data_IF_621200114264
#
_entry.id   IF_621200114264
#
_cell.length_a   1.000
_cell.length_b   1.000
_cell.length_c   1.000
_cell.angle_alpha   90.00
_cell.angle_beta   90.00
_cell.angle_gamma   90.00
#
_symmetry.space_group_name_H-M   'P 1'
#
loop_
_entity.id
_entity.type
_entity.pdbx_description
1 polymer ?
#
# COMPACT_ATOMS: atom_id res chain seq x y z
N UNK A 1 -15.80 11.28 -0.95
CA UNK A 1 -14.60 10.94 0.32
C UNK A 1 -13.50 12.15 0.23
N UNK A 2 -13.37 12.82 0.89
CA UNK A 2 -12.07 13.92 0.56
C UNK A 2 -11.11 13.49 1.53
N UNK A 3 -10.03 14.06 1.09
CA UNK A 3 -8.40 14.40 1.54
C UNK A 3 -8.72 14.66 3.08
N UNK A 4 -7.95 15.12 3.92
CA UNK A 4 -8.30 15.50 4.98
C UNK A 4 -6.43 15.52 5.36
N UNK A 5 -5.69 14.43 4.83
CA UNK A 5 -4.36 14.40 5.29
C UNK A 5 -3.76 14.29 4.59
N UNK A 6 -2.51 14.52 3.84
CA UNK A 6 -1.59 14.15 3.21
C UNK A 6 0.17 13.61 4.04
N UNK A 7 0.39 12.89 5.02
CA UNK A 7 1.28 12.65 5.19
C UNK A 7 2.46 12.03 4.26
N UNK A 8 3.08 13.36 3.85
CA UNK A 8 4.24 13.25 3.01
C UNK A 8 5.54 12.26 3.55
N UNK A 9 5.94 11.47 2.79
CA UNK A 9 7.22 11.03 3.47
C UNK A 9 7.33 9.76 4.22
N UNK A 10 5.74 9.69 4.88
CA UNK A 10 5.66 8.28 5.67
C UNK A 10 6.11 6.70 4.65
N UNK A 11 7.29 5.84 5.51
CA UNK A 11 7.58 5.20 4.72
C UNK A 11 6.61 3.64 5.17
N UNK A 12 5.63 3.38 3.95
CA UNK A 12 5.25 1.90 4.93
C UNK A 12 6.42 1.15 5.10
N UNK A 13 6.84 0.21 5.73
CA UNK A 13 8.08 -0.69 6.30
C UNK A 13 7.47 -2.07 7.02
N UNK A 14 7.68 -2.73 6.07
CA UNK A 14 7.27 -4.23 6.72
C UNK A 14 8.11 -4.93 7.52
N UNK A 15 7.63 -5.51 8.75
CA UNK A 15 8.01 -6.07 9.54
C UNK A 15 9.31 -7.31 8.75
N UNK A 16 10.45 -7.29 9.16
CA UNK A 16 11.76 -7.14 8.53
C UNK A 16 12.82 -6.35 7.61
N UNK A 17 12.01 -4.90 7.86
CA UNK A 17 13.35 -3.36 7.03
C UNK A 17 12.79 -3.82 5.80
N UNK A 18 11.99 -4.18 5.31
CA UNK A 18 11.67 -3.62 3.50
C UNK A 18 10.28 -2.69 3.80
N UNK A 19 10.79 -2.23 2.33
CA UNK A 19 9.89 -1.49 2.17
C UNK A 19 9.18 -1.60 0.93
N UNK A 20 7.89 -0.67 1.11
CA UNK A 20 6.73 -1.23 -0.43
C UNK A 20 7.08 -0.27 -1.53
N UNK A 21 7.52 -0.70 -2.48
CA UNK A 21 7.92 0.11 -3.85
C UNK A 21 7.13 -0.48 -5.55
N UNK A 22 6.79 0.62 -6.26
CA UNK A 22 6.49 -0.23 -7.40
C UNK A 22 7.59 -0.92 -8.63
N UNK A 23 7.48 -1.44 -8.79
CA UNK A 23 8.58 -2.45 -9.58
C UNK A 23 7.84 -3.11 -10.95
N UNK A 24 8.69 -2.56 -12.15
CA UNK A 24 8.49 -3.02 -13.52
C UNK A 24 8.99 -4.61 -13.46
N UNK A 25 8.50 -5.30 -14.21
CA UNK A 25 8.66 -6.98 -14.47
C UNK A 25 8.22 -7.17 -16.06
N UNK A 26 8.28 -8.09 -16.57
CA UNK A 26 8.23 -8.67 -17.46
C UNK A 26 6.84 -8.66 -17.84
N UNK A 27 5.88 -8.94 -16.98
CA UNK A 27 4.36 -9.09 -16.75
C UNK A 27 3.83 -7.55 -16.63
N UNK A 28 4.35 -6.25 -16.15
CA UNK A 28 4.04 -5.25 -16.06
C UNK A 28 4.74 -4.69 -14.72
N UNK A 29 3.76 -3.26 -13.93
CA UNK A 29 4.05 -3.01 -13.13
C UNK A 29 3.44 -3.65 -11.61
N UNK A 30 3.93 -3.76 -10.87
CA UNK A 30 3.56 -4.49 -9.38
C UNK A 30 4.37 -4.15 -8.17
N UNK A 31 3.65 -3.89 -7.22
CA UNK A 31 3.86 -4.17 -5.50
C UNK A 31 4.65 -4.74 -4.79
N UNK A 32 5.70 -4.28 -4.70
CA UNK A 32 6.52 -5.48 -3.87
C UNK A 32 6.65 -4.97 -2.96
N UNK A 33 7.48 -6.02 -1.66
CA UNK A 33 8.43 -5.97 -0.70
C UNK A 33 9.85 -5.16 -1.08
N UNK A 34 10.70 -4.80 -0.71
CA UNK A 34 11.71 -4.72 -1.15
C UNK A 34 13.24 -4.44 0.01
N UNK A 35 14.02 -5.17 0.06
CA UNK A 35 15.08 -4.69 1.26
C UNK A 35 16.19 -4.19 0.51
N UNK A 36 16.36 -2.64 1.19
CA UNK A 36 17.40 -2.07 1.04
C UNK A 36 17.82 -1.38 -0.29
N UNK A 37 16.55 -0.51 -0.42
CA UNK A 37 16.63 0.55 -2.36
C UNK A 37 17.90 1.35 -1.81
N UNK A 38 18.70 1.25 -2.79
CA UNK A 38 19.83 2.52 -3.28
C UNK A 38 19.38 3.91 -2.78
N UNK A 39 17.70 4.22 -3.06
CA UNK A 39 16.54 5.10 -2.80
C UNK A 39 15.56 4.74 -2.18
N UNK A 40 15.66 5.18 -1.02
CA UNK A 40 14.14 4.98 -0.41
C UNK A 40 12.94 5.29 -1.48
N UNK A 41 12.19 4.20 -1.70
CA UNK A 41 10.91 5.21 -2.41
C UNK A 41 10.20 5.88 -1.65
N UNK A 42 10.10 6.89 -2.38
CA UNK A 42 8.78 8.20 -2.13
C UNK A 42 7.27 7.47 -2.30
N UNK A 43 6.88 7.50 -1.36
CA UNK A 43 5.44 6.96 -0.94
C UNK A 43 4.54 8.29 -0.33
N UNK A 44 3.47 8.67 -0.71
CA UNK A 44 2.95 9.69 -0.05
C UNK A 44 1.80 8.51 0.94
N UNK A 45 1.40 8.65 1.79
CA UNK A 45 0.29 8.23 2.08
C UNK A 45 -1.19 9.32 2.47
N UNK A 46 -1.82 8.78 2.35
CA UNK A 46 -3.06 9.50 2.24
C UNK A 46 -4.04 9.28 3.60
N UNK A 47 -4.58 10.09 3.78
CA UNK A 47 -5.70 9.71 4.96
C UNK A 47 -7.05 10.41 4.78
N UNK A 48 -8.30 9.76 4.75
CA UNK A 48 -9.44 10.52 4.24
C UNK A 48 -9.98 11.17 5.63
N UNK A 49 -11.08 11.34 5.36
CA UNK A 49 -12.30 11.43 6.28
C UNK A 49 -12.77 10.60 7.50
N UNK A 50 -12.38 9.16 6.89
CA UNK A 50 -12.86 8.14 7.51
C UNK A 50 -11.92 7.13 8.10
N UNK A 51 -10.49 7.90 8.22
CA UNK A 51 -9.22 7.73 8.65
C UNK A 51 -8.69 6.51 8.09
N UNK A 52 -8.89 6.23 6.68
CA UNK A 52 -8.80 5.20 5.82
C UNK A 52 -7.46 5.79 4.90
N UNK A 53 -6.75 4.56 4.74
CA UNK A 53 -5.06 5.05 4.05
C UNK A 53 -5.47 4.09 2.87
N UNK A 54 -5.05 5.57 1.89
CA UNK A 54 -4.28 5.17 0.53
C UNK A 54 -3.06 5.60 0.39
N UNK A 55 -2.25 4.86 -0.46
CA UNK A 55 -0.72 4.48 -0.97
C UNK A 55 -0.93 5.12 -2.04
N UNK A 56 0.72 6.30 -2.31
CA UNK A 56 0.75 7.38 -3.80
C UNK A 56 2.26 6.69 -3.91
N UNK A 57 2.42 5.94 -4.95
CA UNK A 57 3.63 5.70 -5.49
C UNK A 57 3.69 6.99 -6.33
N UNK A 58 5.34 7.54 -6.40
CA UNK A 58 5.97 8.24 -7.31
C UNK A 58 6.93 7.66 -8.47
N UNK A 59 6.16 7.84 -9.62
CA UNK A 59 7.60 7.03 -10.81
C UNK A 59 7.40 8.27 -11.91
N UNK A 60 8.43 8.02 -12.44
CA UNK A 60 8.68 9.17 -13.46
C UNK A 60 7.60 9.31 -14.99
N UNK A 61 6.73 8.17 -15.23
CA UNK A 61 5.64 8.22 -15.66
C UNK A 61 4.39 8.75 -15.10
N UNK A 62 4.16 9.12 -13.42
CA UNK A 62 3.02 9.52 -13.10
C UNK A 62 3.08 8.90 -11.91
N UNK A 63 1.74 8.81 -11.22
CA UNK A 63 1.32 8.31 -9.78
C UNK A 63 0.76 7.22 -9.85
N UNK A 64 1.03 6.00 -9.37
CA UNK A 64 0.49 5.04 -8.95
C UNK A 64 -0.33 4.63 -7.47
N UNK A 65 -1.47 3.69 -7.71
CA UNK A 65 -2.53 3.16 -6.68
C UNK A 65 -2.56 1.93 -6.75
N UNK A 66 -2.45 1.42 -5.37
CA UNK A 66 -2.61 0.13 -4.96
C UNK A 66 -4.45 0.03 -4.85
N UNK A 67 -5.34 -0.65 -5.90
CA UNK A 67 -6.37 -1.00 -5.61
C UNK A 67 -6.64 -2.82 -6.25
N UNK A 68 -7.51 -2.69 -4.99
CA UNK A 68 -8.70 -3.94 -4.67
C UNK A 68 -9.56 -4.30 -5.60
N UNK A 69 -9.06 -5.60 -6.37
CA UNK A 69 -10.35 -5.90 -7.55
C UNK A 69 -10.81 -7.02 -7.46
N UNK A 70 -12.17 -7.58 -6.54
CA UNK A 70 -12.17 -8.77 -6.09
C UNK A 70 -10.88 -9.50 -5.25
N UNK A 71 -10.01 -10.88 -5.83
CA UNK A 71 -8.93 -11.73 -5.27
C UNK A 71 -7.52 -10.66 -5.57
N UNK A 72 -7.37 -10.07 -6.17
CA UNK A 72 -6.27 -9.37 -6.64
C UNK A 72 -6.42 -7.81 -6.26
N UNK A 73 -4.71 -7.48 -6.29
CA UNK A 73 -4.18 -6.49 -6.08
C UNK A 73 -3.61 -5.69 -7.61
N UNK A 74 -4.19 -4.37 -7.61
CA UNK A 74 -3.75 -4.25 -9.18
C UNK A 74 -3.11 -2.54 -8.85
N UNK A 75 -2.24 -2.22 -9.49
CA UNK A 75 -1.84 -0.29 -9.18
C UNK A 75 -2.21 -0.20 -10.67
N UNK A 76 -3.00 1.06 -10.47
CA UNK A 76 -4.09 2.07 -11.14
C UNK A 76 -3.07 3.37 -11.13
N UNK A 77 -3.02 4.08 -12.66
CA UNK A 77 -1.89 5.58 -12.86
C UNK A 77 -3.86 6.45 -12.62
N UNK A 78 -3.24 6.99 -11.99
CA UNK A 78 -4.10 8.05 -11.64
C UNK A 78 -3.40 9.69 -12.07
N UNK A 79 -4.07 10.09 -12.71
CA UNK A 79 -4.02 11.80 -12.67
C UNK A 79 -4.45 12.39 -11.92
N UNK A 80 -5.29 12.35 -11.15
CA UNK A 80 -6.25 12.82 -10.14
C UNK A 80 -6.53 12.35 -9.10
N UNK A 81 -6.83 13.08 -7.64
CA UNK A 81 -7.15 12.27 -6.50
C UNK A 81 -8.73 12.02 -6.65
N UNK A 82 -9.33 13.15 -7.00
CA UNK A 82 -10.29 13.13 -7.54
C UNK A 82 -11.12 11.57 -7.75
N UNK A 83 -10.49 10.65 -8.79
CA UNK A 83 -10.91 9.42 -9.24
C UNK A 83 -10.77 8.45 -8.33
N UNK A 84 -10.39 8.15 -6.81
CA UNK A 84 -10.05 7.32 -5.69
C UNK A 84 -11.59 6.69 -5.66
N UNK A 85 -12.02 5.72 -5.76
CA UNK A 85 -13.10 4.97 -5.22
C UNK A 85 -12.21 3.95 -4.33
N UNK A 86 -13.39 3.76 -3.74
CA UNK A 86 -13.11 3.10 -1.98
C UNK A 86 -11.99 1.80 -2.35
N UNK A 87 -11.89 1.02 -3.91
CA UNK A 87 -11.02 0.63 -3.58
C UNK A 87 -10.07 0.65 -3.56
N UNK A 88 -9.07 2.00 -3.65
CA UNK A 88 -7.82 2.32 -3.38
C UNK A 88 -7.45 2.56 -1.67
N UNK A 89 -8.91 2.06 -0.53
CA UNK A 89 -8.74 2.98 0.20
C UNK A 89 -8.43 1.49 1.13
N UNK A 90 -7.43 1.85 2.52
CA UNK A 90 -7.42 0.51 3.58
C UNK A 90 -7.58 0.94 4.88
N UNK A 91 -8.47 0.09 5.56
CA UNK A 91 -8.30 0.70 7.09
C UNK A 91 -7.02 -0.40 7.79
N UNK A 92 -6.74 0.88 8.71
CA UNK A 92 -5.98 -0.32 9.77
C UNK A 92 -6.70 -0.95 10.90
N UNK A 93 -6.13 -2.31 10.82
CA UNK A 93 -6.01 -3.27 11.58
C UNK A 93 -5.19 -3.60 13.05
N UNK A 94 -5.95 -3.35 14.04
CA UNK A 94 -4.32 -3.42 15.20
C UNK A 94 -4.01 -4.42 15.14
N UNK A 95 -2.43 -5.23 14.96
CA UNK A 95 -2.12 -6.06 15.77
C UNK A 95 -1.62 -6.33 16.64
N UNK A 96 -2.09 -5.34 17.80
CA UNK A 96 -1.89 -5.48 19.29
C UNK A 96 -0.43 -4.76 19.46
N UNK A 97 0.17 -3.83 18.88
CA UNK A 97 1.44 -3.55 18.91
C UNK A 97 1.56 -2.04 18.16
N UNK A 98 1.97 -1.03 19.03
CA UNK A 98 2.44 0.32 18.65
C UNK A 98 1.80 0.60 17.74
N UNK A 99 2.42 0.97 16.70
CA UNK A 99 2.61 1.88 15.05
C UNK A 99 2.57 0.35 14.48
N UNK A 100 2.49 -0.85 14.50
CA UNK A 100 2.57 -1.94 13.95
C UNK A 100 0.54 -2.25 12.99
N UNK A 101 0.36 -2.35 11.98
CA UNK A 101 -0.95 -2.34 11.40
C UNK A 101 -1.15 -3.55 9.95
N UNK A 102 -2.22 -3.91 10.32
CA UNK A 102 -2.66 -4.92 9.03
C UNK A 102 -3.66 -4.01 8.63
N UNK A 103 -3.25 -3.99 6.97
CA UNK A 103 -4.17 -2.86 5.94
C UNK A 103 -5.57 -4.04 5.40
N UNK A 104 -6.18 -3.42 6.21
CA UNK A 104 -7.54 -4.17 5.32
C UNK A 104 -8.41 -3.54 4.40
N UNK A 105 -8.87 -4.22 2.83
CA UNK A 105 -9.30 -3.47 2.19
C UNK A 105 -10.49 -3.10 2.60
N UNK A 106 -11.28 -1.66 2.32
CA UNK A 106 -12.49 -1.26 2.22
C UNK A 106 -13.38 -2.19 1.61
N UNK A 107 -13.47 -2.40 0.18
CA UNK A 107 -14.33 -2.78 -0.72
C UNK A 107 -14.15 -4.68 -0.32
N UNK A 108 -13.41 -5.51 0.14
CA UNK A 108 -13.13 -6.75 0.41
C UNK A 108 -12.90 -6.93 1.83
N UNK A 109 -14.04 -6.71 2.51
CA UNK A 109 -13.98 -6.57 4.28
C UNK A 109 -13.06 -8.15 4.39
N UNK A 110 -11.94 -8.11 5.31
CA UNK A 110 -11.45 -9.53 5.93
C UNK A 110 -10.40 -9.67 5.06
N UNK A 111 -10.07 -9.18 3.70
CA UNK A 111 -8.98 -9.23 2.59
C UNK A 111 -7.84 -7.68 3.23
N UNK A 112 -6.77 -8.83 3.64
CA UNK A 112 -5.55 -7.58 4.69
C UNK A 112 -4.18 -7.60 3.00
N UNK A 113 -3.59 -6.40 3.13
CA UNK A 113 -2.47 -6.48 2.11
C UNK A 113 -1.41 -7.65 2.60
N UNK A 114 -0.80 -8.24 2.13
CA UNK A 114 0.06 -9.42 1.85
C UNK A 114 1.43 -9.40 1.02
N UNK A 115 2.97 -9.66 1.57
CA UNK A 115 3.31 -10.09 0.87
C UNK A 115 3.43 -11.32 0.49
N UNK A 116 3.21 -11.83 -0.68
CA UNK A 116 2.81 -13.19 -0.97
C UNK A 116 4.62 -13.95 -1.00
N UNK A 117 4.60 -15.10 -0.70
CA UNK A 117 6.10 -16.35 -0.63
C UNK A 117 6.01 -16.19 -2.14
N UNK A 118 7.79 -15.91 -2.50
CA UNK A 118 8.48 -16.27 -3.90
C UNK A 118 9.42 -14.84 -3.92
N UNK A 119 10.18 -15.46 -4.79
CA UNK A 119 11.32 -14.44 -5.28
C UNK A 119 11.41 -12.54 -5.57
N UNK A 120 10.31 -12.85 -5.85
CA UNK A 120 10.04 -11.47 -6.32
C UNK A 120 9.13 -10.59 -5.01
N UNK A 121 8.41 -11.37 -4.09
CA UNK A 121 8.06 -10.37 -2.79
C UNK A 121 7.02 -9.50 -3.40
N UNK A 122 6.11 -10.34 -3.80
CA UNK A 122 4.93 -9.27 -4.47
C UNK A 122 4.10 -9.21 -3.55
N UNK A 123 3.68 -7.85 -3.13
CA UNK A 123 2.65 -7.58 -2.48
C UNK A 123 0.78 -7.75 -3.36
N UNK A 124 -0.08 -8.70 -2.38
CA UNK A 124 -1.46 -8.67 -2.80
C UNK A 124 -2.62 -8.86 -1.37
N UNK A 125 -3.75 -9.54 -1.75
CA UNK A 125 -4.47 -9.67 -0.77
C UNK A 125 -4.63 -11.13 -0.29
N UNK A 126 -4.74 -10.94 1.14
CA UNK A 126 -5.06 -12.37 1.86
C UNK A 126 -6.43 -12.59 2.71
N UNK A 127 -7.09 -13.54 2.35
CA UNK A 127 -7.97 -13.39 3.57
C UNK A 127 -7.12 -14.01 4.89
N UNK A 128 -6.24 -14.78 5.01
CA UNK A 128 -5.76 -15.70 6.23
C UNK A 128 -4.22 -15.50 6.36
N UNK A 129 -3.62 -14.22 5.80
CA UNK A 129 -2.10 -13.92 5.88
C UNK A 129 -2.52 -12.06 6.44
N UNK A 130 -2.24 -11.58 7.17
CA UNK A 130 -2.01 -10.50 7.90
C UNK A 130 -0.54 -9.45 8.48
N UNK A 131 0.12 -9.40 6.74
CA UNK A 131 1.44 -8.91 7.19
C UNK A 131 1.41 -7.56 7.69
N UNK A 132 2.44 -7.52 8.59
CA UNK A 132 2.21 -6.14 9.72
C UNK A 132 2.77 -5.00 8.79
N UNK A 133 2.64 -4.42 8.68
CA UNK A 133 2.93 -2.80 8.43
C UNK A 133 3.11 -2.00 9.37
N UNK A 134 4.62 -1.31 9.48
CA UNK A 134 4.74 0.14 10.49
C UNK A 134 4.45 1.16 9.44
N UNK A 135 4.03 2.14 10.00
CA UNK A 135 3.86 3.46 9.22
C UNK A 135 4.24 4.39 10.37
N UNK A 136 5.63 4.70 10.09
CA UNK A 136 6.23 6.02 10.76
C UNK A 136 6.09 7.15 9.93
N UNK A 137 5.78 8.20 10.45
CA UNK A 137 6.26 9.10 10.62
C UNK A 137 7.84 9.89 10.31
N UNK A 138 8.47 10.59 9.52
CA UNK A 138 10.02 10.82 9.90
C UNK A 138 10.23 12.23 10.42
#
# INVERSE_FOLDING_TARGET
MDIIDIDRYRIPRIKEGCFLAVRKFCGGLMLCAVTFPLKVPQVDVLINDRNQLAFKFERADGFYFPKVVGTDLKLEKIDSLKLLTESHWFERYNLHSGEHYGLCSVVEPRKYLCIKKGRQRKVGVSWTNQDCFQITGV
#
